data_IF_107266672063
#
_entry.id   IF_107266672063
#
_cell.length_a   1.000
_cell.length_b   1.000
_cell.length_c   1.000
_cell.angle_alpha   90.00
_cell.angle_beta   90.00
_cell.angle_gamma   90.00
#
_symmetry.space_group_name_H-M   'P 1'
#
loop_
_entity.id
_entity.type
_entity.pdbx_description
1 polymer ?
#
# COMPACT_ATOMS: atom_id res chain seq x y z
N UNK A 1 29.87 50.91 -26.95
CA UNK A 1 29.86 50.26 -25.24
C UNK A 1 28.81 50.49 -25.01
N UNK A 2 28.18 49.37 -25.17
CA UNK A 2 26.71 49.50 -25.09
C UNK A 2 26.38 47.77 -24.44
N UNK A 3 26.17 48.11 -23.27
CA UNK A 3 26.05 46.45 -22.18
C UNK A 3 24.27 46.27 -22.71
N UNK A 4 24.60 45.19 -23.05
CA UNK A 4 23.50 44.27 -23.52
C UNK A 4 22.66 43.56 -22.11
N UNK A 5 21.86 43.74 -21.15
CA UNK A 5 21.08 43.07 -20.22
C UNK A 5 20.38 41.80 -20.96
N UNK A 6 20.48 40.51 -21.05
CA UNK A 6 19.69 39.85 -21.34
C UNK A 6 18.96 39.13 -20.73
N UNK A 7 17.25 39.40 -20.51
CA UNK A 7 16.51 38.70 -19.80
C UNK A 7 16.63 37.47 -19.91
N UNK A 8 17.51 36.93 -18.82
CA UNK A 8 16.76 35.46 -18.53
C UNK A 8 15.12 35.26 -17.97
N UNK A 9 14.83 34.51 -19.38
CA UNK A 9 13.51 33.99 -18.96
C UNK A 9 13.33 32.42 -18.11
N UNK A 10 13.54 32.45 -17.16
CA UNK A 10 13.09 31.83 -16.03
C UNK A 10 11.49 30.90 -16.38
N UNK A 11 11.50 29.61 -17.15
CA UNK A 11 10.27 28.73 -17.38
C UNK A 11 10.71 28.51 -15.50
N UNK A 12 9.55 28.64 -14.81
CA UNK A 12 9.28 27.49 -13.64
C UNK A 12 8.23 27.20 -15.09
N UNK A 13 8.76 25.66 -14.34
CA UNK A 13 7.48 24.64 -14.92
C UNK A 13 6.66 24.55 -13.81
N UNK A 14 6.27 25.17 -13.37
CA UNK A 14 4.59 25.15 -11.83
C UNK A 14 4.16 23.96 -12.60
N UNK A 15 3.99 22.54 -11.21
CA UNK A 15 3.07 21.32 -11.52
C UNK A 15 1.87 22.61 -10.90
N UNK A 16 0.95 21.96 -12.34
CA UNK A 16 -0.38 22.22 -11.91
C UNK A 16 -0.78 21.17 -10.67
N UNK A 17 -1.26 21.77 -9.69
CA UNK A 17 -2.02 21.22 -8.85
C UNK A 17 -3.33 21.34 -9.05
N UNK A 18 -3.77 20.46 -10.22
CA UNK A 18 -5.05 20.32 -10.04
C UNK A 18 -5.91 19.69 -8.82
N UNK A 19 -6.70 20.91 -8.37
CA UNK A 19 -8.02 20.74 -7.60
C UNK A 19 -8.46 20.23 -8.29
N UNK A 20 -8.65 18.59 -8.41
CA UNK A 20 -9.97 18.12 -8.69
C UNK A 20 -10.95 18.36 -7.41
N UNK A 21 -12.65 18.49 -8.37
CA UNK A 21 -13.61 18.71 -6.83
C UNK A 21 -14.17 17.01 -7.29
N UNK A 22 -13.82 16.41 -6.13
CA UNK A 22 -14.22 14.39 -6.42
C UNK A 22 -13.02 13.73 -7.00
N UNK A 23 -13.87 12.14 -7.42
CA UNK A 23 -12.62 11.52 -7.76
C UNK A 23 -12.28 11.93 -9.14
N UNK A 24 -11.39 11.51 -9.49
CA UNK A 24 -9.92 11.51 -10.82
C UNK A 24 -9.70 10.91 -11.55
N UNK A 25 -9.65 10.39 -13.03
CA UNK A 25 -8.50 10.04 -13.45
C UNK A 25 -7.94 11.05 -14.39
N UNK A 26 -6.78 11.53 -14.67
CA UNK A 26 -5.78 11.80 -15.45
C UNK A 26 -4.73 11.48 -16.24
N UNK A 27 -5.05 10.91 -17.38
CA UNK A 27 -3.99 10.22 -18.04
C UNK A 27 -2.37 10.88 -18.33
N UNK A 28 -1.73 11.12 -18.68
CA UNK A 28 -0.29 11.32 -18.80
C UNK A 28 0.00 10.74 -20.07
N UNK A 29 -0.13 9.48 -20.31
CA UNK A 29 0.39 8.43 -21.01
C UNK A 29 -0.46 7.41 -21.09
N UNK A 30 -0.18 6.57 -22.60
CA UNK A 30 -0.89 4.81 -22.15
C UNK A 30 -0.54 4.59 -21.11
N UNK A 31 0.68 4.36 -20.59
CA UNK A 31 0.63 3.45 -19.21
C UNK A 31 0.71 4.40 -18.33
N UNK A 32 0.77 5.50 -17.62
CA UNK A 32 1.10 6.43 -16.77
C UNK A 32 0.25 6.98 -16.83
N UNK A 33 -0.49 7.05 -15.24
CA UNK A 33 -1.52 7.72 -15.33
C UNK A 33 -1.89 8.52 -13.54
N UNK A 34 -2.63 9.25 -13.31
CA UNK A 34 -3.01 10.25 -11.73
C UNK A 34 -4.34 9.86 -11.62
N UNK A 35 -4.53 8.99 -10.47
CA UNK A 35 -5.77 8.77 -9.99
C UNK A 35 -5.90 9.47 -8.24
N UNK A 36 -6.92 9.73 -7.91
CA UNK A 36 -7.01 10.44 -7.24
C UNK A 36 -8.82 11.15 -6.33
N UNK A 37 -8.53 12.26 -5.76
CA UNK A 37 -9.76 13.19 -5.59
C UNK A 37 -8.88 14.49 -4.74
N UNK A 38 -9.86 15.05 -3.88
CA UNK A 38 -9.12 16.52 -3.54
C UNK A 38 -8.26 16.18 -2.24
N UNK A 39 -7.95 15.02 -1.88
CA UNK A 39 -7.38 15.09 -0.38
C UNK A 39 -6.11 14.31 -0.86
N UNK A 40 -6.49 13.23 -1.43
CA UNK A 40 -4.91 12.03 -1.88
C UNK A 40 -5.50 11.86 -3.65
N UNK A 41 -3.69 11.81 -4.46
CA UNK A 41 -3.41 11.44 -5.29
C UNK A 41 -2.43 10.43 -5.80
N UNK A 42 -2.18 9.68 -6.57
CA UNK A 42 -1.35 8.72 -6.71
C UNK A 42 -0.56 8.75 -8.22
N UNK A 43 0.46 8.70 -8.43
CA UNK A 43 0.85 8.11 -9.83
C UNK A 43 1.27 6.94 -9.89
N UNK A 44 0.19 6.41 -11.22
CA UNK A 44 0.13 4.85 -11.71
C UNK A 44 0.74 4.63 -13.01
N UNK A 45 2.25 4.35 -12.66
CA UNK A 45 3.02 4.15 -14.37
C UNK A 45 2.77 2.85 -14.53
N UNK A 46 3.37 2.00 -15.23
CA UNK A 46 3.49 0.84 -16.13
C UNK A 46 2.69 -0.68 -14.80
N UNK A 47 3.49 -0.09 -13.95
CA UNK A 47 3.39 -1.62 -12.79
C UNK A 47 3.68 -0.64 -11.50
N UNK A 48 4.37 0.27 -11.08
CA UNK A 48 4.04 1.07 -9.99
C UNK A 48 3.34 2.27 -9.78
N UNK A 49 2.61 2.44 -8.52
CA UNK A 49 1.74 3.48 -8.08
C UNK A 49 3.00 4.38 -7.35
N UNK A 50 3.56 5.29 -7.41
CA UNK A 50 4.81 6.29 -6.96
C UNK A 50 4.06 7.99 -6.47
N UNK A 51 4.92 8.74 -5.54
CA UNK A 51 3.84 9.92 -5.45
C UNK A 51 2.85 9.81 -4.82
N UNK A 52 2.76 9.09 -3.88
CA UNK A 52 1.11 9.16 -3.31
C UNK A 52 1.27 10.25 -2.71
N UNK A 53 0.73 11.28 -2.82
CA UNK A 53 0.52 12.71 -2.59
C UNK A 53 -0.77 12.70 -1.42
N UNK A 54 -0.83 12.98 -0.20
CA UNK A 54 -1.43 13.36 0.51
C UNK A 54 -1.55 14.17 1.96
N UNK A 55 -2.70 15.54 1.35
CA UNK A 55 -1.85 16.90 1.83
C UNK A 55 -1.05 17.47 1.45
N UNK A 56 -0.33 17.03 0.33
CA UNK A 56 0.60 17.98 0.00
C UNK A 56 2.40 16.89 0.56
N UNK A 57 2.06 15.77 0.98
CA UNK A 57 3.21 14.95 1.78
C UNK A 57 3.26 14.03 0.65
N UNK A 58 4.33 13.63 -0.32
CA UNK A 58 4.47 12.03 -0.27
C UNK A 58 5.09 11.15 0.13
N UNK A 59 3.97 10.35 0.44
CA UNK A 59 3.42 8.81 1.48
C UNK A 59 4.33 7.88 0.91
N UNK A 60 4.59 7.63 -0.38
CA UNK A 60 5.25 6.65 -0.80
C UNK A 60 7.41 7.22 -0.63
N UNK A 61 7.67 8.44 -0.71
CA UNK A 61 8.94 8.98 -0.88
C UNK A 61 9.47 8.09 -0.85
N UNK A 62 10.63 7.73 -0.90
CA UNK A 62 11.58 6.84 -1.30
C UNK A 62 11.42 5.12 -1.21
N UNK A 63 9.94 4.77 -0.70
CA UNK A 63 9.78 3.06 -0.86
C UNK A 63 9.37 2.68 -2.39
N UNK A 64 8.97 2.02 -3.02
CA UNK A 64 8.61 1.25 -4.20
C UNK A 64 7.68 1.21 -4.56
N UNK A 65 6.79 1.70 -3.66
CA UNK A 65 4.70 2.49 -3.66
C UNK A 65 4.31 1.31 -4.06
N UNK A 66 2.98 1.43 -4.52
CA UNK A 66 2.30 0.79 -4.72
C UNK A 66 2.25 -0.50 -5.71
N UNK A 67 1.77 -1.83 -5.54
CA UNK A 67 1.64 -2.69 -6.94
C UNK A 67 0.70 -3.72 -6.53
N UNK A 68 0.32 -4.14 -7.79
CA UNK A 68 -0.36 -5.53 -7.65
C UNK A 68 0.27 -6.92 -8.20
N UNK A 69 0.30 -7.66 -7.66
CA UNK A 69 1.10 -8.89 -8.04
C UNK A 69 0.13 -10.14 -7.59
N UNK A 70 0.50 -10.95 -8.60
CA UNK A 70 -0.23 -12.32 -8.71
C UNK A 70 0.80 -13.17 -8.81
N UNK A 71 0.17 -14.97 -8.65
CA UNK A 71 1.19 -15.71 -8.57
C UNK A 71 2.79 -15.78 -7.66
N UNK A 72 2.30 -15.77 -6.51
CA UNK A 72 2.99 -15.52 -5.56
C UNK A 72 3.90 -14.27 -5.08
N UNK A 73 3.60 -13.52 -5.81
CA UNK A 73 4.47 -12.15 -6.00
C UNK A 73 5.60 -12.58 -7.71
N UNK A 74 5.23 -13.52 -8.20
CA UNK A 74 6.54 -13.74 -9.42
C UNK A 74 5.93 -12.69 -10.44
N UNK A 75 5.03 -12.51 -10.48
CA UNK A 75 4.55 -11.73 -11.50
C UNK A 75 4.18 -10.23 -10.97
N UNK A 76 4.15 -9.02 -11.30
CA UNK A 76 3.55 -8.08 -11.22
C UNK A 76 2.55 -7.44 -11.82
N UNK A 77 1.56 -7.35 -12.13
CA UNK A 77 0.66 -6.60 -13.37
C UNK A 77 0.81 -5.40 -14.16
N UNK A 78 1.32 -5.60 -15.66
CA UNK A 78 1.82 -4.83 -16.26
C UNK A 78 0.40 -4.12 -16.83
N UNK A 79 0.06 -3.01 -16.45
CA UNK A 79 -0.96 -1.57 -16.95
C UNK A 79 -0.91 -1.53 -18.17
N UNK A 80 -1.56 -1.64 -18.94
CA UNK A 80 -2.02 -1.34 -20.24
C UNK A 80 -3.15 -0.30 -20.96
N UNK A 81 -4.01 0.06 -19.44
CA UNK A 81 -4.24 0.82 -19.73
C UNK A 81 -5.03 1.50 -18.20
N UNK A 82 -5.61 2.61 -18.37
CA UNK A 82 -6.83 3.62 -17.46
C UNK A 82 -8.50 3.60 -17.93
N UNK A 83 -9.07 3.77 -17.35
CA UNK A 83 -10.13 3.78 -18.03
C UNK A 83 -11.21 3.90 -16.80
N UNK A 84 -12.41 5.25 -16.33
CA UNK A 84 -13.38 5.38 -15.73
C UNK A 84 -14.52 4.36 -16.09
N UNK A 85 -14.35 3.00 -15.36
CA UNK A 85 -15.39 2.16 -15.96
C UNK A 85 -17.58 2.39 -15.04
N UNK A 86 -17.80 3.10 -14.47
CA UNK A 86 -18.34 3.90 -13.86
C UNK A 86 -18.02 5.22 -12.99
N UNK A 87 -18.85 6.21 -13.37
CA UNK A 87 -19.22 7.98 -12.39
C UNK A 87 -20.75 7.65 -11.99
N UNK A 88 -20.57 8.04 -10.76
CA UNK A 88 -21.90 8.36 -9.64
C UNK A 88 -21.54 10.13 -9.55
N UNK A 89 -22.15 10.46 -8.68
CA UNK A 89 -22.04 11.78 -8.46
C UNK A 89 -21.09 12.15 -7.20
N UNK A 90 -20.48 11.00 -6.05
CA UNK A 90 -19.71 11.19 -5.60
C UNK A 90 -18.68 10.46 -5.63
N UNK A 91 -18.68 9.40 -6.81
CA UNK A 91 -17.97 8.66 -6.22
C UNK A 91 -17.10 8.07 -8.04
N UNK A 92 -16.10 7.43 -8.18
CA UNK A 92 -15.35 7.09 -9.69
C UNK A 92 -14.59 5.75 -9.65
N UNK A 93 -15.64 4.68 -10.55
CA UNK A 93 -15.07 3.36 -10.48
C UNK A 93 -13.82 3.44 -10.99
N UNK A 94 -12.53 3.62 -11.27
CA UNK A 94 -11.51 3.63 -12.01
C UNK A 94 -10.86 2.16 -12.19
N UNK A 95 -10.96 1.83 -13.30
CA UNK A 95 -10.64 0.37 -14.16
C UNK A 95 -8.75 0.53 -15.03
N UNK A 96 -7.75 -0.41 -14.00
CA UNK A 96 -6.59 -0.67 -14.74
C UNK A 96 -7.05 -2.22 -15.27
N UNK A 97 -6.31 -1.96 -16.55
CA UNK A 97 -6.11 -3.24 -17.22
C UNK A 97 -5.00 -3.40 -17.18
N UNK A 98 -4.86 -4.88 -17.16
CA UNK A 98 -3.36 -5.63 -17.42
C UNK A 98 -3.63 -7.05 -18.28
N UNK A 99 -2.79 -8.01 -18.85
CA UNK A 99 -3.09 -9.67 -19.59
C UNK A 99 -3.73 -10.17 -18.53
N UNK A 100 -3.79 -9.95 -17.27
CA UNK A 100 -4.32 -11.28 -16.27
C UNK A 100 -5.70 -10.89 -16.38
N UNK A 101 -6.15 -9.56 -16.42
CA UNK A 101 -7.27 -9.00 -16.37
C UNK A 101 -7.56 -7.56 -15.78
N UNK A 102 -8.90 -7.47 -15.20
CA UNK A 102 -9.68 -6.13 -15.14
C UNK A 102 -9.19 -5.91 -14.06
N UNK A 103 -8.44 -4.57 -13.63
CA UNK A 103 -8.27 -4.34 -11.78
C UNK A 103 -9.09 -3.01 -11.63
N UNK A 104 -9.89 -3.22 -10.42
CA UNK A 104 -10.94 -2.21 -10.07
C UNK A 104 -10.56 -2.83 -8.23
N UNK A 105 -10.13 -3.46 -7.64
CA UNK A 105 -8.78 -3.28 -6.62
C UNK A 105 -8.93 -5.21 -6.96
N UNK A 106 -7.41 -5.53 -6.91
CA UNK A 106 -7.09 -7.23 -6.43
C UNK A 106 -5.79 -7.41 -5.92
N UNK A 107 -5.35 -7.96 -5.33
CA UNK A 107 -4.08 -8.63 -4.37
C UNK A 107 -3.44 -6.95 -4.41
N UNK A 108 -3.36 -6.18 -3.29
CA UNK A 108 -2.96 -4.94 -3.56
C UNK A 108 -1.31 -4.95 -2.45
N UNK A 109 -0.56 -4.52 -3.05
CA UNK A 109 0.86 -3.67 -1.64
C UNK A 109 1.06 -2.07 -1.94
N UNK A 110 1.00 -1.94 -0.64
CA UNK A 110 1.90 -0.31 -0.65
C UNK A 110 3.03 -0.56 0.15
N UNK A 111 4.00 -0.34 -0.34
CA UNK A 111 5.67 0.56 0.47
C UNK A 111 5.55 1.69 0.35
N UNK A 112 5.59 2.23 1.76
CA UNK A 112 5.23 3.16 2.17
C UNK A 112 6.70 3.72 2.96
N UNK A 113 6.92 5.39 2.71
CA UNK A 113 7.64 5.96 3.48
C UNK A 113 8.02 5.73 5.01
N UNK A 114 9.30 5.26 5.15
CA UNK A 114 9.41 4.10 6.68
C UNK A 114 9.48 5.54 8.22
N UNK A 115 10.07 6.45 7.85
CA UNK A 115 9.77 7.66 8.58
C UNK A 115 8.48 7.52 8.72
N UNK A 116 7.61 8.22 8.13
CA UNK A 116 5.85 8.17 8.01
C UNK A 116 5.68 7.31 8.73
N UNK A 117 5.96 6.06 8.31
CA UNK A 117 4.84 5.22 9.07
C UNK A 117 6.17 4.33 9.70
N UNK A 118 6.72 4.42 11.05
CA UNK A 118 7.28 3.76 11.80
C UNK A 118 6.76 2.52 12.44
N UNK A 119 4.95 2.40 12.56
CA UNK A 119 4.51 1.62 13.13
C UNK A 119 3.65 0.72 12.83
N UNK A 120 3.17 -0.57 13.15
CA UNK A 120 2.41 -1.81 12.26
C UNK A 120 1.33 -1.88 13.27
N UNK A 121 0.02 -2.15 13.12
CA UNK A 121 -1.00 -2.82 13.69
C UNK A 121 -1.98 -3.60 13.24
N UNK A 122 -1.82 -4.78 13.85
CA UNK A 122 -3.24 -5.64 13.44
C UNK A 122 -4.48 -5.98 14.55
N UNK A 123 -5.15 -7.09 14.73
CA UNK A 123 -6.04 -7.29 15.99
C UNK A 123 -5.09 -7.51 17.20
N UNK A 124 -4.13 -8.50 16.76
CA UNK A 124 -3.45 -8.97 17.98
C UNK A 124 -2.19 -8.35 18.45
N UNK A 125 -1.75 -6.98 17.40
CA UNK A 125 -0.06 -6.77 17.92
C UNK A 125 -0.32 -5.29 17.04
N UNK A 126 0.00 -4.36 18.13
CA UNK A 126 0.26 -2.83 17.49
C UNK A 126 1.45 -2.15 18.36
N UNK A 127 2.76 -2.19 17.29
CA UNK A 127 3.64 -1.95 18.05
C UNK A 127 4.46 -0.89 17.33
N UNK A 128 5.77 -0.40 17.39
CA UNK A 128 7.13 -0.32 16.55
C UNK A 128 7.60 -1.56 15.16
N UNK A 129 7.39 -0.92 14.03
CA UNK A 129 7.95 -2.01 13.18
C UNK A 129 9.76 -2.04 13.78
N UNK A 130 10.29 -3.10 13.15
CA UNK A 130 11.86 -3.23 13.18
C UNK A 130 12.54 -2.55 12.19
N UNK A 131 13.58 -1.31 13.19
CA UNK A 131 13.94 -0.33 12.04
C UNK A 131 15.27 -0.99 11.09
N UNK A 132 15.75 -0.39 9.53
CA UNK A 132 16.24 -0.95 8.94
C UNK A 132 17.54 -1.21 9.65
N UNK A 133 18.29 -0.51 10.46
CA UNK A 133 19.34 -0.88 11.24
C UNK A 133 19.74 -2.03 11.68
N UNK A 134 18.10 -2.95 12.28
CA UNK A 134 18.68 -3.85 12.69
C UNK A 134 18.79 -4.78 12.03
N UNK A 135 18.01 -4.88 11.31
CA UNK A 135 18.66 -6.11 10.06
C UNK A 135 19.88 -6.24 9.74
N UNK A 136 20.66 -4.42 9.46
CA UNK A 136 22.17 -4.73 9.17
C UNK A 136 23.05 -5.16 10.60
N UNK A 137 22.57 -4.78 11.67
CA UNK A 137 23.00 -5.64 12.75
C UNK A 137 22.58 -7.06 13.32
N UNK A 138 21.70 -7.72 12.47
CA UNK A 138 21.02 -9.23 12.37
C UNK A 138 21.84 -10.38 12.19
N UNK A 139 21.78 -11.14 11.67
CA UNK A 139 21.83 -12.55 11.58
C UNK A 139 21.22 -13.19 10.86
N UNK A 140 20.63 -12.77 9.43
CA UNK A 140 19.93 -13.60 8.66
C UNK A 140 19.91 -15.14 9.01
N UNK A 141 18.95 -15.92 8.87
CA UNK A 141 18.34 -17.53 9.34
C UNK A 141 18.16 -17.91 8.73
N UNK A 142 16.99 -17.36 8.18
CA UNK A 142 16.13 -18.19 6.75
C UNK A 142 15.24 -17.34 6.30
N UNK A 143 14.95 -17.26 4.84
CA UNK A 143 13.88 -16.68 4.51
C UNK A 143 13.78 -14.98 4.87
N UNK A 144 12.89 -14.54 5.51
CA UNK A 144 13.30 -13.03 6.34
C UNK A 144 13.00 -12.90 6.82
N UNK A 145 13.86 -13.73 8.01
CA UNK A 145 13.89 -14.17 9.45
C UNK A 145 15.38 -13.76 9.78
N UNK A 146 15.81 -12.63 10.82
CA UNK A 146 17.13 -12.74 11.17
C UNK A 146 17.03 -12.22 12.81
N UNK A 147 18.27 -13.26 13.16
CA UNK A 147 18.52 -13.43 14.70
C UNK A 147 19.56 -11.90 15.29
N UNK A 148 18.61 -11.39 16.21
CA UNK A 148 19.46 -10.27 17.26
C UNK A 148 20.32 -11.19 18.09
N UNK A 149 21.68 -10.00 18.48
CA UNK A 149 22.60 -10.55 19.02
C UNK A 149 22.24 -10.98 20.60
N UNK A 150 20.78 -10.35 21.48
CA UNK A 150 20.71 -10.87 22.45
C UNK A 150 19.43 -12.43 22.23
N UNK A 151 19.47 -12.97 20.89
CA UNK A 151 19.06 -13.87 20.87
C UNK A 151 17.57 -14.11 20.25
N UNK A 152 17.08 -13.06 20.10
CA UNK A 152 15.61 -12.52 19.88
C UNK A 152 15.51 -12.88 18.26
N UNK A 153 14.31 -12.54 17.83
CA UNK A 153 14.00 -12.74 15.71
C UNK A 153 13.39 -11.62 15.95
N UNK A 154 13.42 -10.94 15.00
CA UNK A 154 12.99 -10.47 13.73
C UNK A 154 12.45 -11.37 12.81
N UNK A 155 11.25 -10.84 11.95
CA UNK A 155 10.94 -11.91 11.13
C UNK A 155 9.42 -11.12 10.44
N UNK A 156 9.55 -11.12 8.95
CA UNK A 156 8.45 -10.38 8.40
C UNK A 156 7.07 -10.94 8.66
N UNK A 157 7.03 -12.61 9.27
CA UNK A 157 5.86 -12.66 9.75
C UNK A 157 5.34 -12.07 11.18
N UNK A 158 6.13 -11.41 12.18
CA UNK A 158 5.61 -11.05 13.22
C UNK A 158 4.21 -10.43 13.46
N UNK A 159 3.71 -9.70 12.18
CA UNK A 159 2.42 -9.36 12.39
C UNK A 159 1.55 -10.37 11.93
N UNK A 160 2.02 -11.42 11.40
CA UNK A 160 0.68 -12.31 10.88
C UNK A 160 -0.51 -12.87 11.45
N UNK A 161 -1.87 -12.36 11.27
CA UNK A 161 -3.07 -12.60 11.96
C UNK A 161 -3.77 -13.48 11.30
N UNK A 162 -4.73 -14.77 12.47
CA UNK A 162 -6.16 -15.11 11.24
C UNK A 162 -7.01 -14.35 10.45
N UNK A 163 -6.90 -14.50 9.24
CA UNK A 163 -7.61 -13.45 8.25
C UNK A 163 -9.23 -13.30 8.79
N UNK A 164 -9.62 -14.48 9.66
CA UNK A 164 -10.93 -14.42 9.93
C UNK A 164 -11.17 -13.46 11.47
N UNK A 165 -10.36 -13.17 12.04
CA UNK A 165 -10.22 -12.23 13.16
C UNK A 165 -9.75 -11.16 13.29
N UNK A 166 -8.99 -10.50 11.88
CA UNK A 166 -9.07 -9.13 11.17
C UNK A 166 -9.38 -8.30 11.22
N UNK A 167 -9.74 -7.14 12.20
CA UNK A 167 -10.85 -6.25 12.07
C UNK A 167 -10.13 -5.23 10.59
N UNK A 168 -8.72 -4.57 11.27
CA UNK A 168 -8.29 -3.89 10.29
C UNK A 168 -6.87 -3.68 10.63
N UNK A 169 -6.15 -3.29 9.27
CA UNK A 169 -4.85 -3.00 9.74
C UNK A 169 -3.63 -2.52 9.12
N UNK A 170 -2.87 -2.29 9.27
CA UNK A 170 -1.92 -1.42 8.38
C UNK A 170 -0.96 -1.02 9.38
N UNK A 171 -0.27 0.64 8.71
CA UNK A 171 0.61 1.00 8.92
C UNK A 171 0.57 2.65 9.46
N UNK A 172 0.73 3.34 10.62
CA UNK A 172 0.94 4.39 11.05
C UNK A 172 2.21 5.33 11.68
N UNK A 173 2.18 6.68 11.79
CA UNK A 173 3.51 7.36 12.30
C UNK A 173 2.16 8.50 13.25
N UNK A 174 3.10 9.19 13.48
CA UNK A 174 2.38 10.53 14.31
C UNK A 174 1.82 11.32 13.38
N UNK A 175 1.63 11.39 12.13
CA UNK A 175 0.90 12.45 11.20
C UNK A 175 -0.16 11.37 9.87
N UNK A 176 0.01 10.81 9.96
CA UNK A 176 -0.27 9.09 8.82
C UNK A 176 -0.64 7.65 9.55
N UNK A 177 -2.28 7.69 8.50
CA UNK A 177 -2.27 5.78 8.94
C UNK A 177 -2.79 5.78 7.58
N UNK A 178 -2.10 4.29 6.99
CA UNK A 178 -2.52 3.46 5.81
C UNK A 178 -3.26 2.41 6.39
N UNK A 179 -4.56 1.78 5.97
CA UNK A 179 -5.39 1.06 6.73
C UNK A 179 -5.91 0.19 5.82
N UNK A 180 -5.84 -1.30 5.38
CA UNK A 180 -6.85 -2.06 5.06
C UNK A 180 -8.18 -2.72 5.73
N UNK A 181 -9.39 -2.63 5.56
CA UNK A 181 -10.49 -2.80 6.15
C UNK A 181 -11.16 -3.98 5.02
N UNK A 182 -11.19 -5.35 5.82
CA UNK A 182 -11.78 -6.03 4.60
C UNK A 182 -13.57 -6.45 5.57
N UNK A 183 -14.30 -6.09 4.84
CA UNK A 183 -15.90 -6.19 5.32
C UNK A 183 -16.23 -8.18 5.29
N UNK A 184 -15.90 -8.65 4.72
CA UNK A 184 -15.74 -9.80 3.92
C UNK A 184 -14.46 -10.28 3.89
N UNK A 185 -14.37 -12.05 4.20
CA UNK A 185 -13.34 -13.08 3.94
C UNK A 185 -13.18 -14.01 3.02
N UNK A 186 -14.55 -13.96 2.06
CA UNK A 186 -15.20 -15.45 0.81
C UNK A 186 -14.15 -15.03 -0.02
N UNK A 187 -13.34 -13.78 -0.41
CA UNK A 187 -12.79 -14.07 -1.41
C UNK A 187 -10.98 -14.40 -0.84
N UNK A 188 -10.49 -14.83 0.10
CA UNK A 188 -9.58 -15.14 1.10
C UNK A 188 -9.28 -16.87 0.60
N UNK A 189 -8.15 -17.50 0.13
CA UNK A 189 -8.14 -18.67 0.23
C UNK A 189 -7.39 -19.18 1.09
N UNK A 190 -8.21 -20.66 1.62
CA UNK A 190 -7.71 -21.73 2.53
C UNK A 190 -9.17 -21.64 3.56
N UNK A 191 -9.15 -21.75 4.98
CA UNK A 191 -10.07 -21.84 5.90
C UNK A 191 -10.00 -21.18 7.02
N UNK A 192 -10.44 -21.57 8.37
CA UNK A 192 -10.80 -20.82 9.46
C UNK A 192 -9.49 -20.50 10.17
N UNK A 193 -8.38 -21.23 10.01
CA UNK A 193 -7.32 -21.03 10.35
C UNK A 193 -6.32 -20.45 9.61
N UNK A 194 -6.80 -20.23 8.54
CA UNK A 194 -5.63 -19.18 7.75
C UNK A 194 -5.19 -17.93 8.21
N UNK A 195 -3.71 -17.95 8.00
CA UNK A 195 -3.36 -16.62 8.43
C UNK A 195 -2.59 -16.00 7.13
N UNK A 196 -2.01 -14.97 6.98
CA UNK A 196 -1.26 -14.20 5.95
C UNK A 196 -0.53 -12.87 6.76
N UNK A 197 0.26 -12.60 6.00
CA UNK A 197 1.40 -11.46 5.93
C UNK A 197 0.29 -10.33 5.87
N UNK A 198 0.47 -9.39 6.83
CA UNK A 198 -0.21 -7.69 6.84
C UNK A 198 0.66 -6.89 6.79
N UNK A 199 1.23 -6.42 7.55
CA UNK A 199 2.28 -5.08 7.80
C UNK A 199 3.98 -5.82 8.32
N UNK A 200 5.23 -5.62 7.84
CA UNK A 200 6.34 -5.40 7.80
C UNK A 200 7.38 -4.40 7.42
N UNK A 201 8.51 -4.53 8.03
CA UNK A 201 9.30 -3.91 7.31
C UNK A 201 10.24 -4.58 6.43
N UNK A 202 10.57 -3.92 5.17
CA UNK A 202 11.22 -4.36 4.03
C UNK A 202 13.12 -4.35 4.45
N UNK A 203 13.26 -5.66 4.28
CA UNK A 203 14.76 -6.04 5.23
C UNK A 203 15.77 -5.65 3.82
N UNK A 204 15.62 -5.30 2.51
CA UNK A 204 16.61 -4.41 1.96
C UNK A 204 16.27 -2.84 1.61
N UNK A 205 15.58 -2.66 1.94
CA UNK A 205 15.26 -0.90 1.38
C UNK A 205 14.26 -0.26 2.39
N UNK A 206 14.13 -0.69 3.93
CA UNK A 206 13.40 -0.50 4.88
C UNK A 206 12.41 -0.05 4.52
N UNK A 207 11.64 -0.09 3.52
CA UNK A 207 10.27 0.19 3.55
C UNK A 207 8.96 0.02 4.32
N UNK A 208 8.01 0.69 5.17
CA UNK A 208 6.90 0.13 5.52
C UNK A 208 6.17 -0.49 4.58
N UNK A 209 6.40 -1.88 4.66
CA UNK A 209 5.42 -2.37 3.74
C UNK A 209 3.31 -3.24 4.37
N UNK A 210 2.37 -2.72 3.27
CA UNK A 210 1.28 -3.17 4.30
C UNK A 210 0.58 -4.08 2.66
N UNK A 211 0.16 -4.98 2.89
CA UNK A 211 -0.19 -5.66 2.04
C UNK A 211 -1.46 -6.56 2.43
N UNK A 212 -2.06 -6.13 1.22
CA UNK A 212 -3.70 -7.44 1.24
C UNK A 212 -3.42 -8.55 0.80
N UNK A 213 -2.96 -9.92 1.53
CA UNK A 213 -2.21 -10.90 1.20
C UNK A 213 -3.90 -11.73 0.61
N UNK A 214 -4.91 -11.64 -0.74
CA UNK A 214 -5.89 -12.54 -1.11
C UNK A 214 -5.68 -13.72 -0.95
N UNK A 215 -4.74 -14.27 -1.87
CA UNK A 215 -4.75 -15.18 -2.33
C UNK A 215 -3.05 -15.84 -2.30
N UNK A 216 -2.43 -16.64 -1.19
CA UNK A 216 -1.52 -16.93 -0.90
C UNK A 216 -1.09 -18.10 0.12
N UNK A 217 0.21 -18.82 -0.19
CA UNK A 217 0.32 -20.38 -0.21
C UNK A 217 0.52 -20.33 1.96
N UNK A 218 1.27 -18.87 2.50
CA UNK A 218 1.23 -18.93 4.08
C UNK A 218 0.12 -19.46 4.63
N UNK A 219 0.63 -20.37 5.70
CA UNK A 219 -0.03 -20.59 6.95
C UNK A 219 -1.51 -21.11 6.38
N UNK A 220 -1.10 -22.68 5.90
CA UNK A 220 -2.73 -23.18 5.35
C UNK A 220 -2.95 -22.99 4.10
N UNK A 221 -2.76 -23.37 2.98
CA UNK A 221 -3.65 -23.24 1.51
C UNK A 221 -2.79 -23.73 0.73
N UNK A 222 -2.82 -24.52 -0.37
CA UNK A 222 -2.08 -24.44 -1.89
C UNK A 222 -2.71 -22.99 -2.61
N UNK A 223 -2.41 -22.39 -2.79
CA UNK A 223 -2.52 -21.46 -3.89
C UNK A 223 -2.52 -21.95 -4.89
N UNK A 224 -3.85 -21.38 -5.59
CA UNK A 224 -4.41 -21.26 -7.44
C UNK A 224 -4.82 -20.50 -7.56
N UNK A 225 -3.80 -20.22 -9.01
CA UNK A 225 -2.91 -18.94 -9.85
C UNK A 225 -3.96 -18.83 -10.44
N UNK A 226 -4.90 -19.70 -10.52
CA UNK A 226 -5.78 -19.69 -11.77
C UNK A 226 -7.57 -19.23 -10.75
N UNK A 227 -7.17 -17.83 -10.81
CA UNK A 227 -8.48 -17.18 -10.69
C UNK A 227 -9.65 -17.21 -11.61
N UNK A 228 -10.96 -18.02 -11.55
CA UNK A 228 -11.80 -18.51 -12.08
C UNK A 228 -12.62 -17.05 -13.07
N UNK A 229 -12.97 -16.93 -13.98
CA UNK A 229 -13.76 -15.95 -14.76
C UNK A 229 -15.29 -15.17 -14.08
N UNK A 230 -15.56 -13.98 -14.24
CA UNK A 230 -16.06 -13.73 -13.26
C UNK A 230 -16.53 -13.52 -11.61
N UNK A 231 -14.78 -14.59 -11.24
CA UNK A 231 -15.17 -14.27 -9.51
C UNK A 231 -14.72 -12.92 -9.54
N UNK A 232 -15.29 -12.06 -8.66
CA UNK A 232 -14.74 -10.88 -7.68
C UNK A 232 -14.35 -11.62 -6.45
N UNK A 233 -13.12 -10.40 -6.40
CA UNK A 233 -12.08 -10.72 -4.84
C UNK A 233 -12.48 -9.37 -4.33
N UNK A 234 -13.07 -9.19 -2.98
CA UNK A 234 -13.26 -8.20 -2.33
C UNK A 234 -14.60 -7.56 -2.32
N UNK A 235 -15.12 -6.67 -1.44
CA UNK A 235 -14.40 -5.24 -1.57
C UNK A 235 -13.51 -5.37 -0.77
N UNK A 236 -12.85 -4.44 -0.76
CA UNK A 236 -11.95 -3.84 0.86
C UNK A 236 -11.80 -2.80 0.55
N UNK A 237 -11.78 -1.69 1.91
CA UNK A 237 -11.55 -0.25 1.54
C UNK A 237 -9.94 -0.04 2.18
N UNK A 238 -9.03 0.34 1.29
CA UNK A 238 -7.96 1.09 1.16
C UNK A 238 -8.34 2.62 2.08
N UNK A 239 -7.58 2.79 3.12
CA UNK A 239 -8.02 3.68 3.97
C UNK A 239 -7.10 4.69 4.54
N UNK A 240 -6.80 6.28 4.22
CA UNK A 240 -5.63 6.99 4.99
C UNK A 240 -6.16 7.84 5.69
N UNK A 241 -5.52 8.33 6.82
CA UNK A 241 -6.00 9.21 7.54
C UNK A 241 -4.77 10.14 7.99
N UNK A 242 -4.97 11.51 7.67
CA UNK A 242 -3.91 12.36 8.53
C UNK A 242 -4.31 12.88 9.75
N UNK A 243 -3.87 12.54 11.13
CA UNK A 243 -4.21 13.55 12.04
C UNK A 243 -4.51 14.56 12.03
N UNK A 244 -6.01 14.48 12.83
CA UNK A 244 -5.99 15.34 13.36
C UNK A 244 -6.83 14.33 14.66
N UNK A 245 -5.94 14.55 16.12
CA UNK A 245 -6.47 13.31 16.75
C UNK A 245 -7.15 12.14 16.67
N UNK A 246 -6.60 11.42 16.99
CA UNK A 246 -7.75 9.68 17.06
C UNK A 246 -9.03 10.09 18.26
N UNK A 247 -9.65 10.02 18.34
CA UNK A 247 -11.00 10.45 19.67
C UNK A 247 -10.14 9.36 20.40
N UNK A 248 -10.09 9.50 21.91
CA UNK A 248 -9.65 8.49 22.73
C UNK A 248 -10.38 6.99 22.42
N UNK A 249 -10.96 7.37 22.26
CA UNK A 249 -12.16 5.82 21.83
C UNK A 249 -11.75 4.73 21.00
N UNK A 250 -10.55 4.97 20.32
CA UNK A 250 -10.08 4.55 18.84
C UNK A 250 -8.59 3.81 19.29
N UNK A 251 -8.05 4.07 20.11
CA UNK A 251 -6.83 3.98 21.25
C UNK A 251 -7.71 2.66 21.97
N UNK A 252 -7.44 1.87 21.68
CA UNK A 252 -7.78 0.42 22.30
C UNK A 252 -7.28 0.76 23.98
N UNK A 253 -8.23 1.18 24.49
CA UNK A 253 -8.06 0.79 26.11
C UNK A 253 -7.41 -0.37 26.69
N UNK A 254 -5.93 -0.60 26.85
CA UNK A 254 -6.14 -1.96 27.57
C UNK A 254 -6.46 -1.97 28.73
N UNK A 255 -7.44 -3.21 28.73
CA UNK A 255 -8.01 -3.50 29.81
C UNK A 255 -7.36 -3.92 30.67
N UNK A 256 -7.08 -3.37 31.85
CA UNK A 256 -6.19 -3.58 32.89
C UNK A 256 -7.09 -4.71 33.82
#
# INVERSE_FOLDING_TARGET
MTLNIGVFCAVLTGILVVQAKGPFLHKLNETTHIIGNDLWNVTIGHQYGVKLFYRETDLVGNAWGYYVSYNGAQSNLNWTSASIHHRGTNYADIKLTAAEGDFHWFRTLWRLDNISFPNGRTNIKDESLPTFSEYASSTKVQDETWQREDGSYITKYDFSAYIRDLDFYGVYGDQFGSWYINPGKDYYNGNHLKQELTVHRESATGDAVQLNMIHKAHFQTSSVDNIPDGKLLGPWLWYMVCQFQFPDWWKLTTVE
#
